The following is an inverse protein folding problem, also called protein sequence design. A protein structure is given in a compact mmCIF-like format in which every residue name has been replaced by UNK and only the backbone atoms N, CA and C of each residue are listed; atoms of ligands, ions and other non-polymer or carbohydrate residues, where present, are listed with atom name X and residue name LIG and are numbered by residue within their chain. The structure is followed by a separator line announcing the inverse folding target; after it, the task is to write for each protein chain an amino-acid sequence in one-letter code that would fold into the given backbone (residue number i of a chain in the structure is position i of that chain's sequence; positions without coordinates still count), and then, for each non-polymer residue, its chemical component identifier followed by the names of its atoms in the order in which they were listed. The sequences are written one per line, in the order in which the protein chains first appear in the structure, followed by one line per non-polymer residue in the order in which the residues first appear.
data_IF_896192857893
#
_entry.id   IF_896192857893
#
_cell.length_a   1.000
_cell.length_b   1.000
_cell.length_c   1.000
_cell.angle_alpha   90.00
_cell.angle_beta   90.00
_cell.angle_gamma   90.00
#
_symmetry.space_group_name_H-M   'P 1'
#
loop_
_entity.id
_entity.type
_entity.pdbx_description
1 polymer ?
#
# COMPACT_ATOMS: atom_id res chain seq x y z
N UNK A 1 28.84 -9.54 30.29
CA UNK A 1 27.78 -10.07 29.76
C UNK A 1 26.84 -9.79 30.31
N UNK A 2 25.62 -9.59 29.75
CA UNK A 2 24.19 -8.69 30.05
C UNK A 2 23.84 -9.00 28.85
N UNK A 3 22.49 -9.96 29.20
CA UNK A 3 21.74 -10.15 28.00
C UNK A 3 21.13 -9.06 27.67
N UNK A 4 21.27 -8.94 26.57
CA UNK A 4 20.76 -7.56 25.59
C UNK A 4 19.99 -7.69 24.32
N UNK A 5 19.63 -9.00 24.66
CA UNK A 5 18.13 -9.50 23.87
C UNK A 5 17.22 -9.62 24.79
N UNK A 6 16.47 -8.55 24.83
CA UNK A 6 15.30 -8.75 25.75
C UNK A 6 14.32 -9.07 24.28
N UNK A 7 13.22 -10.29 24.86
CA UNK A 7 12.53 -10.76 24.15
C UNK A 7 11.84 -9.51 23.61
N UNK A 8 12.00 -8.96 22.20
CA UNK A 8 10.83 -8.83 21.59
C UNK A 8 10.46 -10.15 20.54
N UNK A 9 9.33 -10.79 21.52
CA UNK A 9 9.01 -12.03 21.52
C UNK A 9 8.50 -12.07 20.07
N UNK A 10 8.26 -12.17 18.85
CA UNK A 10 7.92 -12.52 17.72
C UNK A 10 6.56 -13.12 17.84
N UNK A 11 5.56 -12.18 17.39
CA UNK A 11 4.12 -12.34 17.44
C UNK A 11 4.10 -13.60 16.76
N UNK A 12 3.68 -14.89 17.56
CA UNK A 12 2.91 -15.94 16.95
C UNK A 12 1.97 -15.92 15.89
N UNK A 13 1.42 -16.23 14.88
CA UNK A 13 0.37 -16.22 13.78
C UNK A 13 -0.91 -15.95 14.36
N UNK A 14 -0.84 -16.74 15.46
CA UNK A 14 -2.58 -15.95 16.23
C UNK A 14 -2.51 -14.53 16.65
N UNK A 15 -1.68 -14.25 17.66
CA UNK A 15 -1.38 -13.03 17.83
C UNK A 15 -1.83 -11.78 16.42
N UNK A 16 -0.67 -12.31 15.31
CA UNK A 16 -0.76 -11.53 13.85
C UNK A 16 -1.85 -11.90 13.26
N UNK A 17 -3.31 -12.64 13.44
CA UNK A 17 -4.38 -12.86 13.04
C UNK A 17 -5.32 -11.91 13.75
N UNK A 18 -5.06 -11.63 15.57
CA UNK A 18 -5.86 -11.04 16.73
C UNK A 18 -5.27 -9.37 15.74
N UNK A 19 -4.39 -8.88 15.86
CA UNK A 19 -3.63 -7.65 15.55
C UNK A 19 -4.18 -7.14 14.25
N UNK A 20 -4.70 -8.12 12.84
CA UNK A 20 -5.27 -7.52 11.78
C UNK A 20 -6.62 -7.51 12.52
N UNK A 21 -7.41 -8.10 13.19
CA UNK A 21 -8.52 -7.72 13.44
C UNK A 21 -8.83 -6.79 14.28
N UNK A 22 -8.10 -6.77 15.44
CA UNK A 22 -8.01 -5.46 17.07
C UNK A 22 -7.47 -4.35 16.47
N UNK A 23 -5.97 -4.39 15.53
CA UNK A 23 -5.23 -3.15 15.56
C UNK A 23 -6.11 -1.87 14.87
N UNK A 24 -5.99 -0.64 15.03
CA UNK A 24 -6.59 0.23 14.76
C UNK A 24 -5.51 0.92 13.48
N UNK A 25 -4.65 0.84 13.34
CA UNK A 25 -3.14 1.63 12.54
C UNK A 25 -2.99 2.65 13.52
N UNK A 26 -3.48 2.70 14.90
CA UNK A 26 -2.34 3.56 15.20
C UNK A 26 -0.91 4.35 15.07
N UNK A 27 -0.49 5.12 15.26
CA UNK A 27 1.09 5.34 14.73
C UNK A 27 1.42 5.09 13.69
N UNK A 28 0.74 4.41 12.88
CA UNK A 28 1.16 4.18 11.41
C UNK A 28 1.22 5.07 10.16
N UNK A 29 1.90 5.19 9.41
CA UNK A 29 2.03 6.33 8.84
C UNK A 29 1.86 5.31 7.35
N UNK A 30 1.14 5.88 6.31
CA UNK A 30 1.11 5.42 5.34
C UNK A 30 1.00 6.37 4.02
N UNK A 31 1.97 5.97 3.15
CA UNK A 31 2.33 6.57 1.85
C UNK A 31 1.34 6.11 0.64
N UNK A 32 0.54 7.13 0.23
CA UNK A 32 -0.35 6.82 -0.84
C UNK A 32 0.29 7.31 -2.06
N UNK A 33 0.57 6.74 -2.75
CA UNK A 33 1.68 7.16 -4.12
C UNK A 33 0.54 6.89 -5.60
N UNK A 34 -0.63 7.98 -5.91
CA UNK A 34 -1.25 7.85 -6.49
C UNK A 34 -1.64 9.24 -7.21
N UNK A 35 -3.13 9.23 -7.97
CA UNK A 35 -3.77 10.75 -8.16
C UNK A 35 -3.65 11.81 -7.37
N UNK A 36 -3.49 11.45 -5.83
CA UNK A 36 -3.64 12.50 -4.96
C UNK A 36 -4.69 11.72 -4.30
N UNK A 37 -5.16 12.75 -2.57
CA UNK A 37 -6.31 11.87 -1.97
C UNK A 37 -7.27 13.40 -1.93
N UNK A 38 -8.39 13.75 -2.19
CA UNK A 38 -9.25 14.52 -1.69
C UNK A 38 -9.86 14.00 -0.09
N UNK A 39 -9.09 15.18 0.60
CA UNK A 39 -9.50 14.44 2.30
C UNK A 39 -10.37 15.60 2.95
N UNK A 40 -11.14 16.47 1.70
CA UNK A 40 -12.92 16.76 2.13
C UNK A 40 -13.72 15.76 1.89
N UNK A 41 -13.48 14.72 1.40
CA UNK A 41 -14.59 13.81 0.86
C UNK A 41 -15.19 13.28 2.30
N UNK A 42 -16.60 13.05 2.67
CA UNK A 42 -16.82 12.72 4.06
C UNK A 42 -16.41 11.65 4.36
N UNK A 43 -15.92 10.43 3.40
CA UNK A 43 -15.62 8.94 4.09
C UNK A 43 -14.40 9.25 4.54
N UNK A 44 -13.79 10.44 4.24
CA UNK A 44 -12.43 10.85 4.95
C UNK A 44 -12.28 11.67 6.07
N UNK A 45 -13.26 12.25 6.17
CA UNK A 45 -13.77 13.12 7.47
C UNK A 45 -12.84 13.40 8.48
N UNK A 46 -12.63 12.00 9.25
CA UNK A 46 -12.32 11.84 10.59
C UNK A 46 -10.48 11.14 10.17
N UNK A 47 -9.90 10.74 8.86
CA UNK A 47 -8.72 10.51 8.42
C UNK A 47 -7.61 11.27 9.14
N UNK A 48 -6.50 10.62 10.00
CA UNK A 48 -5.52 11.67 10.29
C UNK A 48 -4.76 11.70 9.05
N UNK A 49 -4.50 13.11 8.61
CA UNK A 49 -3.36 13.45 7.67
C UNK A 49 -2.56 14.04 7.95
N UNK A 50 -1.27 13.07 7.05
CA UNK A 50 0.16 12.90 6.75
C UNK A 50 0.27 14.37 6.05
N UNK A 51 1.64 13.76 5.50
CA UNK A 51 2.00 14.74 4.42
C UNK A 51 1.27 14.70 3.00
N UNK A 52 0.99 16.30 2.31
CA UNK A 52 0.34 16.45 1.39
C UNK A 52 1.53 16.77 0.12
N UNK A 53 1.90 16.15 -1.23
CA UNK A 53 3.14 16.41 -1.50
C UNK A 53 2.78 16.25 -3.40
N UNK A 54 2.66 16.97 -4.49
CA UNK A 54 2.75 16.19 -5.70
C UNK A 54 4.17 16.75 -6.21
N UNK A 55 4.69 15.36 -6.85
CA UNK A 55 5.60 15.35 -7.51
C UNK A 55 5.53 15.40 -9.22
N UNK A 56 6.08 16.33 -9.93
CA UNK A 56 5.71 16.56 -10.99
C UNK A 56 7.60 17.19 -11.83
N UNK A 57 7.36 17.40 -13.22
CA UNK A 57 8.46 17.59 -14.24
C UNK A 57 8.14 18.78 -15.46
N UNK A 58 9.16 19.83 -15.00
CA UNK A 58 9.02 20.76 -16.56
C UNK A 58 9.75 20.20 -17.40
N UNK A 59 10.24 19.03 -17.47
CA UNK A 59 11.19 18.28 -18.80
C UNK A 59 12.18 18.62 -18.33
N UNK A 60 12.86 19.12 -17.43
CA UNK A 60 14.77 19.15 -17.26
C UNK A 60 14.88 18.88 -15.69
N UNK A 61 13.87 19.12 -14.68
CA UNK A 61 14.29 18.82 -13.56
C UNK A 61 12.75 18.06 -12.85
N UNK A 62 12.84 17.36 -11.87
CA UNK A 62 11.66 17.16 -10.87
C UNK A 62 11.48 17.97 -9.85
N UNK A 63 10.50 18.38 -9.69
CA UNK A 63 9.67 19.02 -8.69
C UNK A 63 8.53 18.87 -7.92
N UNK A 64 8.96 19.32 -6.79
CA UNK A 64 8.30 18.46 -5.17
C UNK A 64 7.59 19.88 -5.25
N UNK A 65 6.21 19.80 -5.03
CA UNK A 65 5.26 20.37 -4.27
C UNK A 65 4.57 20.35 -3.07
N UNK A 66 4.99 21.38 -2.01
CA UNK A 66 4.04 20.64 -0.50
C UNK A 66 2.66 21.41 -0.44
N UNK A 67 1.74 20.84 -0.27
CA UNK A 67 0.07 21.39 0.08
C UNK A 67 -1.00 20.98 -1.31
N UNK A 68 0.15 20.05 -2.07
CA UNK A 68 -0.66 20.48 -3.38
C UNK A 68 -0.88 18.53 -3.69
N UNK A 69 -0.84 17.71 -3.07
CA UNK A 69 -1.17 16.57 -3.31
C UNK A 69 -2.60 16.19 -3.28
N UNK A 70 -3.93 17.31 -3.39
CA UNK A 70 -5.22 16.97 -3.97
C UNK A 70 -5.15 15.98 -5.08
N UNK A 71 -6.39 15.36 -5.25
CA UNK A 71 -6.88 14.14 -5.69
C UNK A 71 -7.54 14.86 -7.56
N UNK A 72 -6.93 14.85 -8.54
CA UNK A 72 -6.92 15.41 -9.97
C UNK A 72 -8.03 14.35 -10.31
N UNK A 73 -7.86 12.83 -10.29
CA UNK A 73 -8.51 12.05 -10.60
C UNK A 73 -9.83 11.03 -10.46
N UNK A 74 -9.92 11.04 -8.88
CA UNK A 74 -10.39 10.09 -8.03
C UNK A 74 -9.96 9.11 -7.13
N UNK A 75 -8.96 8.22 -7.92
CA UNK A 75 -8.56 6.98 -8.00
C UNK A 75 -7.96 6.98 -6.28
N UNK A 76 -7.13 7.88 -6.39
CA UNK A 76 -5.82 7.79 -4.96
C UNK A 76 -7.01 8.33 -3.64
N UNK A 77 -8.01 8.91 -3.89
CA UNK A 77 -8.97 9.17 -2.53
C UNK A 77 -10.10 7.51 -2.69
N UNK A 78 -10.32 6.97 -3.75
CA UNK A 78 -10.67 5.68 -3.38
C UNK A 78 -10.07 4.55 -2.58
N UNK A 79 -8.44 4.73 -2.94
CA UNK A 79 -7.37 4.49 -2.49
C UNK A 79 -7.21 4.78 -0.88
N UNK A 80 -7.22 5.93 -1.02
CA UNK A 80 -6.81 6.37 0.46
C UNK A 80 -8.07 5.84 1.75
N UNK A 81 -10.00 5.84 1.19
CA UNK A 81 -10.81 5.41 1.61
C UNK A 81 -10.82 4.21 1.79
N UNK A 82 -10.23 3.66 1.07
CA UNK A 82 -9.92 1.63 1.46
C UNK A 82 -9.40 1.69 2.99
N UNK A 83 -7.61 2.13 2.46
CA UNK A 83 -7.15 1.99 3.45
C UNK A 83 -7.67 2.70 5.02
N UNK A 84 -8.29 3.79 4.99
CA UNK A 84 -9.29 4.19 6.16
C UNK A 84 -10.52 3.53 6.78
N UNK A 85 -10.80 3.01 6.22
CA UNK A 85 -12.09 1.75 6.17
C UNK A 85 -11.44 0.49 6.89
N UNK A 86 -10.07 0.28 6.94
CA UNK A 86 -9.30 -0.84 7.16
C UNK A 86 -8.78 -0.49 8.39
N UNK A 87 -7.72 0.63 8.59
CA UNK A 87 -6.89 1.07 9.69
C UNK A 87 -7.48 2.85 9.68
N UNK A 88 -8.56 2.76 10.69
CA UNK A 88 -9.27 4.42 10.80
C UNK A 88 -8.49 5.64 11.50
N UNK A 89 -7.36 5.15 11.98
CA UNK A 89 -6.22 5.37 13.15
C UNK A 89 -4.90 5.48 12.48
N UNK A 90 -4.72 4.86 11.11
CA UNK A 90 -3.66 5.27 10.33
C UNK A 90 -3.22 6.96 9.71
N UNK A 91 -2.05 7.33 10.19
CA UNK A 91 -1.81 8.60 9.41
C UNK A 91 -1.57 8.43 8.05
N UNK A 92 -2.20 8.61 6.85
CA UNK A 92 -2.47 8.89 5.21
C UNK A 92 -1.70 10.13 5.00
N UNK A 93 -0.66 9.76 4.13
CA UNK A 93 -0.10 10.86 3.24
C UNK A 93 -0.44 10.70 1.72
N UNK A 94 -0.95 11.93 1.21
CA UNK A 94 -0.81 12.12 -0.18
C UNK A 94 0.24 12.33 -0.91
N UNK A 95 0.91 11.16 -1.87
CA UNK A 95 1.89 11.65 -2.70
C UNK A 95 1.47 11.38 -3.99
N UNK A 96 1.04 12.88 -4.76
CA UNK A 96 0.82 12.39 -6.23
C UNK A 96 1.55 12.57 -7.20
N UNK A 97 1.38 11.24 -7.63
CA UNK A 97 2.69 10.97 -8.84
C UNK A 97 1.71 10.79 -10.15
N UNK A 98 0.48 10.27 -10.23
CA UNK A 98 -0.33 10.08 -11.30
C UNK A 98 -1.02 11.84 -11.67
N UNK A 99 -1.12 12.09 -13.04
CA UNK A 99 -1.80 13.07 -13.35
C UNK A 99 -3.43 13.32 -13.71
N UNK A 100 -4.32 13.92 -14.13
CA UNK A 100 -5.69 13.66 -14.28
C UNK A 100 -6.38 13.14 -15.47
N UNK A 101 -5.15 12.14 -16.36
CA UNK A 101 -5.49 11.40 -17.36
C UNK A 101 -4.90 9.41 -16.14
N UNK A 102 -4.40 9.33 -14.67
CA UNK A 102 -4.41 8.72 -14.37
C UNK A 102 -2.85 8.01 -14.62
N UNK A 103 -2.05 8.86 -15.35
CA UNK A 103 -0.62 7.96 -15.86
C UNK A 103 0.48 9.04 -15.17
N UNK A 104 1.44 8.25 -14.81
CA UNK A 104 2.76 9.05 -14.61
C UNK A 104 3.95 8.16 -15.55
N UNK A 105 5.12 8.99 -14.60
CA UNK A 105 6.24 8.19 -15.26
C UNK A 105 6.84 7.49 -13.96
N UNK A 106 8.17 6.15 -14.39
CA UNK A 106 8.67 5.83 -13.15
C UNK A 106 9.43 6.68 -12.37
N UNK A 107 10.25 8.02 -13.14
CA UNK A 107 10.58 8.46 -12.27
C UNK A 107 10.26 9.40 -11.42
N UNK A 108 8.98 9.93 -11.71
CA UNK A 108 8.07 10.33 -10.27
C UNK A 108 7.81 9.56 -9.40
N UNK A 109 7.17 8.66 -9.48
CA UNK A 109 7.54 7.22 -8.84
C UNK A 109 7.84 7.38 -8.03
N UNK A 110 9.10 7.36 -8.25
CA UNK A 110 10.28 6.74 -7.64
C UNK A 110 11.08 8.12 -6.79
N UNK A 111 10.68 9.16 -7.23
CA UNK A 111 10.75 10.33 -6.40
C UNK A 111 9.79 10.40 -5.11
N UNK A 112 8.36 9.88 -5.42
CA UNK A 112 7.06 10.15 -4.10
C UNK A 112 7.80 8.94 -3.33
N UNK A 113 8.52 7.93 -4.08
CA UNK A 113 8.58 6.80 -2.97
C UNK A 113 9.95 7.44 -2.51
N UNK A 114 11.00 7.95 -2.29
CA UNK A 114 12.12 8.47 -2.08
C UNK A 114 11.47 9.59 -1.13
N UNK A 115 10.54 10.67 -1.70
CA UNK A 115 9.79 11.35 0.02
C UNK A 115 9.26 10.92 0.70
N UNK A 116 8.79 9.74 1.25
CA UNK A 116 8.07 8.84 1.84
C UNK A 116 8.99 7.92 2.91
N UNK A 117 10.35 7.45 1.72
CA UNK A 117 11.39 7.04 2.98
C UNK A 117 12.08 7.67 3.66
N UNK A 118 12.06 9.10 3.05
CA UNK A 118 13.00 9.85 3.77
C UNK A 118 12.00 10.75 4.59
N UNK A 119 10.89 10.64 4.71
CA UNK A 119 9.81 11.72 5.69
C UNK A 119 10.00 10.39 6.81
N UNK A 120 9.88 9.11 6.76
CA UNK A 120 9.64 7.99 7.77
C UNK A 120 8.48 7.51 7.89
N UNK A 121 7.48 7.66 6.73
CA UNK A 121 6.92 6.39 6.52
C UNK A 121 7.11 5.08 7.07
N UNK A 122 6.06 4.18 7.08
CA UNK A 122 5.96 2.80 7.66
C UNK A 122 5.28 1.95 6.91
N UNK A 123 4.79 2.61 5.60
CA UNK A 123 3.78 1.75 4.84
C UNK A 123 3.91 2.89 3.19
N UNK A 124 4.35 1.97 2.07
CA UNK A 124 4.17 3.07 0.85
C UNK A 124 3.17 1.76 -0.07
N UNK A 125 1.86 2.42 -0.33
CA UNK A 125 0.96 1.33 -1.00
C UNK A 125 1.04 2.38 -2.32
N UNK A 126 0.93 1.04 -3.25
CA UNK A 126 1.09 1.35 -4.93
C UNK A 126 -0.26 0.67 -5.49
N UNK A 127 -1.21 1.32 -5.65
CA UNK A 127 -2.35 0.82 -6.55
C UNK A 127 -2.17 1.69 -8.11
N UNK A 128 -0.86 1.04 -8.62
CA UNK A 128 -0.61 0.79 -9.77
C UNK A 128 0.77 -0.14 -10.19
N UNK A 129 0.56 -0.31 -11.82
CA UNK A 129 1.66 -1.00 -12.48
C UNK A 129 2.07 -0.96 -13.49
N UNK A 130 3.63 -0.91 -13.27
CA UNK A 130 4.53 -0.87 -15.14
C UNK A 130 4.84 -2.01 -15.34
N UNK A 131 4.32 -2.25 -16.55
CA UNK A 131 4.61 -3.49 -17.70
C UNK A 131 5.89 -4.06 -17.75
N UNK A 132 5.90 -4.80 -16.95
CA UNK A 132 7.62 -6.04 -16.45
C UNK A 132 8.53 -5.91 -17.38
N UNK A 133 8.68 -4.64 -18.26
CA UNK A 133 9.74 -4.78 -19.66
C UNK A 133 10.94 -4.30 -18.76
N UNK A 134 12.06 -5.17 -19.12
CA UNK A 134 13.62 -5.02 -18.77
C UNK A 134 13.89 -3.38 -18.36
N UNK A 135 13.82 -2.54 -18.93
CA UNK A 135 13.59 -1.20 -18.91
C UNK A 135 12.95 -1.00 -18.01
N UNK A 136 12.19 -0.97 -17.36
CA UNK A 136 11.35 -0.29 -16.29
C UNK A 136 12.16 -0.98 -15.15
N UNK A 137 12.74 -2.22 -15.03
CA UNK A 137 13.19 -2.99 -13.88
C UNK A 137 13.80 -2.46 -12.82
N UNK A 138 15.13 -1.38 -13.60
CA UNK A 138 16.03 -0.53 -12.71
C UNK A 138 15.26 0.81 -11.97
N UNK A 139 14.02 1.27 -12.78
CA UNK A 139 13.54 2.60 -12.53
C UNK A 139 12.66 2.17 -11.00
N UNK A 140 12.34 0.79 -10.97
CA UNK A 140 11.75 0.71 -9.61
C UNK A 140 12.38 -0.51 -8.37
N UNK A 141 13.29 -1.20 -9.20
CA UNK A 141 14.37 -1.81 -8.05
C UNK A 141 14.92 -1.18 -6.80
N UNK A 142 15.33 0.06 -7.30
CA UNK A 142 16.62 1.14 -6.65
C UNK A 142 15.47 1.93 -5.14
N UNK A 143 14.68 2.33 -4.98
CA UNK A 143 13.58 3.09 -3.97
C UNK A 143 13.11 1.72 -3.42
N UNK A 144 12.46 0.63 -4.25
CA UNK A 144 11.95 -0.34 -3.16
C UNK A 144 12.76 -1.27 -2.42
N UNK A 145 14.25 -1.45 -2.99
CA UNK A 145 15.34 -1.85 -2.05
C UNK A 145 15.30 -1.08 -1.21
N UNK A 146 15.69 0.53 -1.32
CA UNK A 146 16.02 1.42 -0.27
C UNK A 146 15.11 1.06 0.63
N UNK A 147 13.87 1.62 0.24
CA UNK A 147 12.78 0.85 0.87
C UNK A 147 12.55 0.15 2.50
N UNK A 148 12.99 -1.30 1.57
CA UNK A 148 13.27 -1.95 2.36
C UNK A 148 14.24 -2.77 3.73
N UNK A 149 15.75 -1.81 2.95
CA UNK A 149 16.94 -1.60 3.93
C UNK A 149 16.12 -0.99 5.27
N UNK A 150 15.46 0.10 4.72
CA UNK A 150 15.03 1.19 5.67
C UNK A 150 14.04 0.85 6.67
N UNK A 151 13.18 -0.74 6.22
CA UNK A 151 12.59 -1.30 6.83
C UNK A 151 11.15 -1.01 6.55
N UNK A 152 10.76 -0.38 5.51
CA UNK A 152 9.57 0.09 5.03
C UNK A 152 8.89 -0.49 4.39
N UNK A 153 7.59 -0.51 4.47
CA UNK A 153 6.34 -2.05 3.91
C UNK A 153 6.48 -1.78 2.16
N UNK A 154 6.29 -2.35 1.20
CA UNK A 154 6.17 -1.52 -0.01
C UNK A 154 4.76 -2.62 0.02
N UNK A 155 3.43 -2.19 -0.77
CA UNK A 155 2.44 -3.26 -1.14
C UNK A 155 2.10 -2.63 -2.45
N UNK A 156 1.67 -3.44 -3.56
CA UNK A 156 1.61 -3.13 -4.54
C UNK A 156 0.46 -4.08 -5.29
N UNK A 157 0.13 -3.16 -6.06
CA UNK A 157 -1.28 -4.06 -6.94
C UNK A 157 -0.52 -4.72 -8.30
N UNK A 158 -0.54 -5.80 -8.36
CA UNK A 158 -0.32 -6.43 -9.02
C UNK A 158 -1.57 -6.35 -10.22
N UNK A 159 -1.28 -7.52 -12.15
CA UNK A 159 -1.86 -6.99 -12.97
C UNK A 159 -3.44 -7.31 -12.60
N UNK A 160 -4.36 -6.76 -13.12
CA UNK A 160 -5.53 -7.25 -13.46
C UNK A 160 -6.13 -8.49 -14.23
N UNK A 161 -5.21 -8.28 -15.16
CA UNK A 161 -5.79 -9.55 -16.36
C UNK A 161 -4.96 -10.96 -15.50
N UNK A 162 -3.89 -11.26 -15.14
CA UNK A 162 -3.55 -12.31 -14.65
C UNK A 162 -2.04 -12.58 -13.94
N UNK A 163 -1.99 -12.40 -12.46
CA UNK A 163 -0.87 -12.66 -11.55
C UNK A 163 0.36 -13.30 -12.29
N UNK A 164 0.06 -13.60 -13.42
CA UNK A 164 1.48 -14.02 -14.23
C UNK A 164 2.20 -12.90 -15.14
N UNK A 165 1.38 -11.90 -15.25
CA UNK A 165 1.93 -10.41 -16.18
C UNK A 165 2.39 -10.33 -15.10
N UNK A 166 3.83 -10.27 -15.21
CA UNK A 166 4.34 -9.17 -14.45
C UNK A 166 4.69 -7.62 -14.77
N UNK A 167 4.01 -7.10 -13.55
CA UNK A 167 4.13 -5.58 -13.22
C UNK A 167 4.91 -4.85 -11.70
N UNK A 168 5.75 -3.90 -12.14
CA UNK A 168 6.50 -3.53 -11.20
C UNK A 168 5.71 -2.67 -10.41
N UNK A 169 5.92 -2.27 -9.40
CA UNK A 169 6.71 -2.96 -8.51
C UNK A 169 6.28 -4.41 -7.60
N UNK A 170 4.62 -5.15 -7.86
CA UNK A 170 4.37 -5.99 -7.40
C UNK A 170 4.79 -7.10 -7.69
N UNK A 171 5.72 -7.35 -9.04
CA UNK A 171 6.35 -8.86 -8.75
C UNK A 171 8.15 -8.94 -8.17
N UNK A 172 8.25 -7.60 -7.13
CA UNK A 172 9.30 -8.02 -6.30
C UNK A 172 9.36 -8.49 -5.04
N UNK A 173 10.43 -9.65 -4.70
CA UNK A 173 10.02 -10.80 -4.14
C UNK A 173 10.13 -9.37 -2.27
N UNK A 174 10.54 -8.42 -2.41
CA UNK A 174 10.62 -7.40 -0.97
C UNK A 174 9.21 -6.86 -1.19
N UNK A 175 8.41 -7.02 -1.61
CA UNK A 175 7.18 -6.31 -1.95
C UNK A 175 6.34 -7.15 -1.69
N UNK A 176 5.01 -6.50 -1.00
CA UNK A 176 3.76 -7.42 -0.91
C UNK A 176 2.92 -6.74 -2.40
N UNK A 177 3.12 -8.19 -3.04
CA UNK A 177 2.20 -7.58 -4.21
C UNK A 177 1.07 -9.00 -4.06
N UNK A 178 0.11 -8.14 -4.60
CA UNK A 178 -2.02 -7.95 -4.50
C UNK A 178 -2.04 -8.30 -5.60
N UNK A 179 -3.16 -9.19 -5.68
CA UNK A 179 -4.09 -9.56 -6.93
C UNK A 179 -5.45 -9.22 -6.03
N UNK A 180 -6.97 -9.24 -6.88
CA UNK A 180 -7.78 -9.14 -6.56
C UNK A 180 -8.55 -10.53 -6.67
N UNK A 181 -9.88 -10.63 -5.17
CA UNK A 181 -10.59 -11.66 -5.54
C UNK A 181 -12.11 -11.70 -4.99
N UNK A 182 -12.42 -12.10 -5.33
CA UNK A 182 -14.02 -11.99 -4.89
C UNK A 182 -14.35 -12.31 -3.68
N UNK A 183 -13.88 -12.26 -2.31
CA UNK A 183 -14.28 -12.55 -0.90
C UNK A 183 -14.52 -11.73 -0.28
N UNK A 184 -14.87 -11.52 1.40
CA UNK A 184 -15.33 -10.93 2.18
C UNK A 184 -14.23 -9.79 2.13
N UNK A 185 -14.97 -8.70 3.07
CA UNK A 185 -14.00 -7.38 2.81
C UNK A 185 -12.87 -7.50 4.22
N UNK A 186 -12.85 -8.02 5.01
CA UNK A 186 -11.92 -9.35 6.09
C UNK A 186 -11.43 -9.69 5.93
N UNK A 187 -11.56 -10.33 4.27
CA UNK A 187 -10.68 -11.62 4.25
C UNK A 187 -9.23 -11.85 3.13
N UNK A 188 -8.04 -11.68 3.74
CA UNK A 188 -6.69 -12.11 2.93
C UNK A 188 -6.99 -13.61 2.92
N UNK A 189 -6.49 -14.03 1.55
CA UNK A 189 -6.19 -15.06 0.75
C UNK A 189 -4.32 -14.93 0.44
N UNK A 190 -3.97 -16.01 0.16
CA UNK A 190 -2.72 -16.11 -0.53
C UNK A 190 -1.96 -17.66 -1.25
N UNK A 191 -1.41 -17.41 -1.97
CA UNK A 191 -0.70 -18.61 -3.17
C UNK A 191 0.82 -18.41 -2.94
N UNK A 192 1.06 -19.07 -1.74
CA UNK A 192 2.72 -18.66 -1.49
C UNK A 192 3.52 -18.95 -2.91
N UNK A 193 3.14 -19.73 -3.79
CA UNK A 193 3.83 -20.62 -5.00
C UNK A 193 4.10 -18.95 -6.38
N UNK A 194 3.31 -17.84 -5.92
CA UNK A 194 3.55 -16.95 -6.60
C UNK A 194 4.81 -15.55 -5.70
N UNK A 195 4.51 -14.59 -6.36
CA UNK A 195 5.29 -13.41 -5.96
C UNK A 195 3.92 -12.43 -5.92
N UNK A 196 3.40 -12.48 -6.54
CA UNK A 196 1.96 -11.52 -6.19
C UNK A 196 1.21 -12.42 -5.64
N UNK A 197 1.14 -13.12 -4.24
CA UNK A 197 0.73 -13.93 -3.64
C UNK A 197 -0.21 -13.43 -2.80
N UNK A 198 -0.73 -12.60 -2.32
CA UNK A 198 -1.77 -11.83 -1.63
C UNK A 198 -3.07 -11.51 -2.77
N UNK A 199 -4.08 -12.16 -2.06
CA UNK A 199 -5.13 -11.56 -2.84
C UNK A 199 -6.40 -11.08 -1.50
N UNK A 200 -7.06 -9.94 -1.69
CA UNK A 200 -8.27 -9.19 -0.99
C UNK A 200 -9.00 -8.65 -1.73
N UNK A 201 -10.52 -8.40 -1.42
CA UNK A 201 -11.74 -7.92 -2.20
C UNK A 201 -11.73 -6.93 -2.85
N UNK A 202 -11.55 -6.87 -3.93
CA UNK A 202 -11.04 -6.15 -5.08
C UNK A 202 -11.92 -6.04 -6.12
N UNK A 203 -13.43 -6.96 -6.10
CA UNK A 203 -14.49 -7.15 -7.27
C UNK A 203 -15.17 -6.16 -6.46
N UNK A 204 -16.13 -5.55 -7.67
CA UNK A 204 -17.08 -5.09 -6.98
C UNK A 204 -16.99 -4.03 -5.82
N UNK A 205 -16.17 -3.12 -5.82
CA UNK A 205 -16.13 -2.54 -4.47
C UNK A 205 -16.66 -1.15 -4.40
N UNK A 206 -17.09 -0.81 -3.63
CA UNK A 206 -18.13 0.63 -3.52
C UNK A 206 -16.86 1.58 -2.64
N UNK A 207 -16.10 2.65 -3.76
CA UNK A 207 -15.20 3.18 -3.19
C UNK A 207 -15.64 5.10 -3.05
N UNK A 208 -14.94 5.89 -2.14
CA UNK A 208 -15.25 7.08 -2.45
C UNK A 208 -14.36 7.89 -3.67
N UNK A 209 -14.98 8.73 -4.25
CA UNK A 209 -14.91 9.59 -5.41
C UNK A 209 -14.64 10.85 -5.17
N UNK A 210 -14.20 11.63 -6.23
CA UNK A 210 -14.62 13.16 -6.37
C UNK A 210 -15.68 13.92 -6.40
N UNK A 211 -15.70 15.01 -5.58
CA UNK A 211 -16.72 15.86 -5.34
C UNK A 211 -17.88 15.21 -4.29
N UNK A 212 -17.34 14.46 -3.51
CA UNK A 212 -18.11 13.45 -2.29
C UNK A 212 -18.72 12.44 -2.99
N UNK A 213 -18.68 12.00 -4.09
CA UNK A 213 -19.04 11.09 -4.73
C UNK A 213 -18.85 9.69 -4.69
N UNK A 214 -19.35 8.68 -4.96
CA UNK A 214 -18.69 6.88 -4.82
C UNK A 214 -19.28 6.81 -6.19
N UNK A 215 -18.11 5.20 -6.21
CA UNK A 215 -18.49 4.32 -7.58
C UNK A 215 -18.37 3.08 -6.72
N UNK A 216 -18.39 2.10 -7.78
CA UNK A 216 -18.20 0.58 -7.55
C UNK A 216 -17.19 0.10 -9.15
N UNK A 217 -16.07 -0.24 -8.35
CA UNK A 217 -14.79 -0.03 -8.79
C UNK A 217 -14.75 -1.99 -8.82
N UNK A 218 -13.53 -2.03 -9.52
CA UNK A 218 -13.05 -3.73 -10.11
C UNK A 218 -11.71 -3.70 -10.11
N UNK A 219 -10.93 -4.30 -9.27
CA UNK A 219 -9.51 -4.12 -9.53
C UNK A 219 -8.14 -4.08 -8.22
N UNK A 220 -7.43 -4.69 -8.66
CA UNK A 220 -6.18 -5.36 -7.82
C UNK A 220 -5.81 -3.82 -6.92
N UNK A 221 -5.56 -2.76 -7.66
CA UNK A 221 -5.63 -1.02 -7.01
C UNK A 221 -6.44 -1.35 -6.11
N UNK A 222 -7.90 -1.44 -5.75
CA UNK A 222 -8.73 -1.62 -4.71
C UNK A 222 -8.43 -2.83 -3.03
N UNK A 223 -7.56 -3.65 -3.82
CA UNK A 223 -7.62 -5.06 -2.88
C UNK A 223 -5.95 -4.70 -2.37
N UNK A 224 -5.14 -3.98 -3.21
CA UNK A 224 -3.31 -3.47 -2.46
C UNK A 224 -3.96 -2.53 -0.97
N UNK A 225 -4.66 -1.52 -1.47
CA UNK A 225 -5.18 -0.64 0.18
C UNK A 225 -5.45 -1.69 1.16
N UNK A 226 -6.75 -2.28 0.84
CA UNK A 226 -7.10 -3.38 1.81
C UNK A 226 -5.92 -3.92 2.75
N UNK A 227 -5.32 -4.66 1.82
CA UNK A 227 -4.12 -5.20 2.48
C UNK A 227 -3.39 -4.70 3.12
N UNK A 228 -2.59 -3.07 2.58
CA UNK A 228 -2.09 -2.11 3.38
C UNK A 228 -2.82 -1.84 4.58
N UNK A 229 -4.07 -1.33 4.68
CA UNK A 229 -5.07 -1.52 5.95
C UNK A 229 -4.63 -2.52 6.79
N UNK A 230 -4.72 -4.32 6.75
CA UNK A 230 -4.05 -4.76 7.13
C UNK A 230 -2.62 -5.24 8.17
N UNK A 231 -1.45 -4.59 6.89
CA UNK A 231 -0.70 -4.66 7.59
C UNK A 231 -0.53 -3.20 8.08
N UNK A 232 -1.00 -1.87 8.14
CA UNK A 232 -1.02 -0.77 9.52
C UNK A 232 -1.72 -1.56 10.43
N UNK A 233 -3.00 -2.34 10.47
CA UNK A 233 -3.49 -2.97 12.13
C UNK A 233 -2.54 -3.50 13.03
N UNK A 234 -1.60 -4.80 11.95
CA UNK A 234 -0.48 -5.48 12.49
C UNK A 234 0.57 -4.35 12.72
N UNK A 235 0.79 -3.39 12.24
CA UNK A 235 2.21 -2.65 12.78
C UNK A 235 1.68 -2.10 13.85
N UNK A 236 0.49 -1.46 13.92
CA UNK A 236 -0.07 -0.72 14.93
C UNK A 236 -0.04 -1.23 16.38
N UNK A 237 0.29 -2.66 16.80
CA UNK A 237 0.64 -3.51 17.83
C UNK A 237 2.00 -4.13 17.88
N UNK A 238 2.79 -4.27 16.25
CA UNK A 238 4.11 -4.89 16.35
C UNK A 238 4.94 -3.56 15.89
N UNK A 239 5.21 -2.42 15.89
CA UNK A 239 5.84 -1.15 15.21
C UNK A 239 6.95 -1.40 14.54
N UNK A 240 7.69 -2.67 14.89
CA UNK A 240 9.34 -2.69 15.09
C UNK A 240 9.57 -4.20 13.81
N UNK A 241 8.14 -5.21 13.33
CA UNK A 241 8.43 -5.14 12.40
C UNK A 241 8.69 -5.02 10.98
N UNK A 242 9.77 -5.91 10.46
CA UNK A 242 10.60 -5.60 9.38
C UNK A 242 9.75 -6.23 7.87
N UNK A 243 9.86 -5.73 7.16
CA UNK A 243 9.39 -6.38 5.67
C UNK A 243 9.00 -7.61 5.48
N UNK A 244 10.14 -8.65 5.92
CA UNK A 244 10.69 -9.72 4.96
C UNK A 244 9.35 -10.40 6.20
N UNK A 245 9.75 -9.97 7.47
CA UNK A 245 8.60 -10.85 8.69
C UNK A 245 7.38 -10.59 8.76
N UNK A 246 7.01 -9.32 8.78
CA UNK A 246 5.36 -8.99 8.35
C UNK A 246 4.91 -9.80 7.42
N UNK A 247 5.38 -9.55 5.84
CA UNK A 247 5.13 -10.51 5.08
C UNK A 247 5.39 -11.96 5.26
N UNK A 248 6.02 -12.50 6.34
CA UNK A 248 5.93 -13.89 6.73
C UNK A 248 4.62 -14.64 7.44
N UNK A 249 4.42 -13.11 8.16
CA UNK A 249 3.04 -13.14 9.23
C UNK A 249 1.69 -13.32 8.50
N UNK A 250 1.71 -12.14 7.70
CA UNK A 250 0.41 -12.30 6.70
C UNK A 250 0.60 -13.43 5.79
N UNK A 251 1.14 -14.37 5.14
CA UNK A 251 0.74 -15.87 4.89
C UNK A 251 0.98 -16.12 5.46
N UNK A 252 1.17 -16.72 6.67
CA UNK A 252 0.88 -18.00 7.60
C UNK A 252 -0.81 -17.31 8.25
N UNK A 253 -1.05 -15.99 8.16
CA UNK A 253 -2.52 -16.14 8.71
C UNK A 253 -3.24 -16.17 7.28
N UNK A 254 -2.91 -16.10 6.23
CA UNK A 254 -3.70 -16.42 5.14
C UNK A 254 -3.90 -17.51 4.70
N UNK A 255 -2.82 -18.29 5.01
CA UNK A 255 -3.02 -19.76 4.83
C UNK A 255 -3.63 -20.64 5.87
N UNK A 256 -4.06 -19.72 7.00
CA UNK A 256 -4.93 -20.23 8.25
C UNK A 256 -6.36 -20.25 7.87
N UNK A 257 -6.97 -19.35 7.29
CA UNK A 257 -8.30 -18.66 6.68
C UNK A 257 -8.90 -19.52 5.97
N UNK A 258 -8.40 -20.82 5.30
CA UNK A 258 -9.02 -22.02 4.91
C UNK A 258 -9.75 -21.75 3.30
N UNK A 259 -8.97 -20.68 2.64
CA UNK A 259 -9.18 -20.58 1.70
C UNK A 259 -7.83 -20.53 0.58
N UNK A 260 -7.61 -21.66 -0.40
CA UNK A 260 -6.66 -21.10 -1.77
C UNK A 260 -7.72 -20.87 -2.33
N UNK A 261 -6.99 -19.83 -3.13
CA UNK A 261 -7.68 -19.35 -4.26
C UNK A 261 -7.29 -20.31 -5.53
#
# INVERSE_FOLDING_TARGET
MSDRFSDSAWPSPDQALAALREGSGEGIRIAVIDSGVDFSHPALATAHRGDDIAVSTDGIRLIIKENSGEDVFGHGTAVAGTIHHVAPHAEIGSFRALDGDNRSRSFIIAECARQAIQRGYHIINCSFGCRGLARHVMEYKDWTDAAYVAGIHVVAAGSNLSDTIREWPAHFPSVIGVGMADCGENELRCRPDRLVCFAAKGERVRVPWLDGGWRVETGSSFAAPRVTGFLARLLSQYPSLRPDLAKALLRAVAARSGEVV
#
